data_IF_252346409662
#
_entry.id   IF_252346409662
#
_cell.length_a   1.000
_cell.length_b   1.000
_cell.length_c   1.000
_cell.angle_alpha   90.00
_cell.angle_beta   90.00
_cell.angle_gamma   90.00
#
_symmetry.space_group_name_H-M   'P 1'
#
loop_
_entity.id
_entity.type
_entity.pdbx_description
1 polymer ?
#
# COMPACT_ATOMS: atom_id res chain seq x y z
N UNK A 1 23.90 38.40 -4.98
CA UNK A 1 24.88 37.58 -4.37
C UNK A 1 25.55 36.94 -5.59
N UNK A 2 26.79 36.34 -5.32
CA UNK A 2 27.78 36.27 -5.91
C UNK A 2 27.79 35.17 -6.46
N UNK A 3 27.67 34.25 -8.20
CA UNK A 3 27.27 33.15 -8.28
C UNK A 3 28.41 32.57 -8.15
N UNK A 4 28.62 31.40 -7.04
CA UNK A 4 29.86 30.68 -7.02
C UNK A 4 29.76 29.39 -8.06
N UNK A 5 31.21 29.45 -8.89
CA UNK A 5 31.20 28.54 -9.79
C UNK A 5 31.53 27.18 -9.27
N UNK A 6 31.63 26.24 -9.75
CA UNK A 6 30.80 24.66 -9.31
C UNK A 6 32.83 24.36 -9.03
N UNK A 7 33.72 25.31 -9.62
CA UNK A 7 35.12 24.63 -9.62
C UNK A 7 35.70 25.57 -8.52
N UNK A 8 35.41 26.35 -8.36
CA UNK A 8 35.68 27.99 -7.50
C UNK A 8 35.89 26.85 -6.05
N UNK A 9 36.67 27.51 -5.14
CA UNK A 9 36.96 27.19 -3.46
C UNK A 9 35.79 27.53 -3.04
N UNK A 10 35.57 26.49 -2.27
CA UNK A 10 34.56 26.48 -1.57
C UNK A 10 34.32 28.00 -0.40
N UNK A 11 33.13 28.90 0.08
CA UNK A 11 33.75 29.82 0.36
C UNK A 11 33.10 29.64 2.14
N UNK A 12 33.16 28.02 2.71
CA UNK A 12 33.42 27.83 3.91
C UNK A 12 34.66 27.67 4.43
N UNK A 13 35.73 27.91 3.24
CA UNK A 13 36.70 27.60 3.98
C UNK A 13 38.07 26.51 3.78
N UNK A 14 36.92 25.38 3.31
CA UNK A 14 37.44 24.15 3.36
C UNK A 14 38.55 24.18 2.31
N UNK A 15 38.99 25.16 1.58
CA UNK A 15 39.96 24.11 0.82
C UNK A 15 39.71 23.49 -0.41
N UNK A 16 38.42 22.84 -0.57
CA UNK A 16 38.03 21.92 -1.33
C UNK A 16 36.82 22.83 -2.37
N UNK A 17 36.95 22.62 -3.78
CA UNK A 17 35.80 22.94 -4.88
C UNK A 17 34.59 23.20 -4.30
N UNK A 18 33.72 23.96 -4.50
CA UNK A 18 32.42 23.81 -4.11
C UNK A 18 31.31 22.97 -4.56
N UNK A 19 31.59 22.14 -5.37
CA UNK A 19 31.21 21.11 -6.08
C UNK A 19 31.22 20.17 -5.15
N UNK A 20 32.25 19.94 -4.50
CA UNK A 20 32.85 18.66 -3.56
C UNK A 20 32.66 18.98 -2.83
N UNK A 21 31.74 20.50 -2.05
CA UNK A 21 32.21 20.54 -0.69
C UNK A 21 30.34 20.85 -0.38
N UNK A 22 30.34 22.48 -0.36
CA UNK A 22 28.53 22.27 -0.03
C UNK A 22 27.66 22.11 -0.81
N UNK A 23 28.02 22.50 -2.29
CA UNK A 23 27.54 22.63 -3.24
C UNK A 23 26.62 20.60 -3.15
N UNK A 24 27.88 19.79 -2.95
CA UNK A 24 27.40 18.22 -2.24
C UNK A 24 26.90 18.24 -0.85
N UNK A 25 26.76 18.85 0.08
CA UNK A 25 25.65 18.54 1.36
C UNK A 25 24.59 19.38 0.99
N UNK A 26 24.52 20.46 0.34
CA UNK A 26 22.94 20.66 -0.23
C UNK A 26 22.43 19.87 -0.61
N UNK A 27 23.02 19.37 -1.97
CA UNK A 27 21.97 17.92 -2.58
C UNK A 27 22.01 16.80 -2.01
N UNK A 28 23.30 15.99 -0.83
CA UNK A 28 22.38 15.38 -0.20
C UNK A 28 21.22 15.42 0.58
N UNK A 29 20.84 16.79 0.92
CA UNK A 29 20.02 16.73 1.99
C UNK A 29 18.60 16.53 1.40
N UNK A 30 18.15 16.64 -0.58
CA UNK A 30 17.20 16.66 -0.99
C UNK A 30 16.63 14.82 -0.69
N UNK A 31 17.57 13.79 -0.38
CA UNK A 31 17.32 12.70 -0.87
C UNK A 31 16.58 12.41 0.61
N UNK A 32 16.78 12.98 1.77
CA UNK A 32 16.33 13.26 3.73
C UNK A 32 14.87 13.46 3.50
N UNK A 33 14.32 14.47 1.67
CA UNK A 33 13.25 14.81 2.25
C UNK A 33 12.28 13.89 1.27
N UNK A 34 13.02 13.46 0.75
CA UNK A 34 12.60 11.91 -0.12
C UNK A 34 11.86 10.83 1.27
N UNK A 35 13.01 10.80 1.66
CA UNK A 35 12.96 9.64 3.09
C UNK A 35 11.52 10.12 4.07
N UNK A 36 10.89 11.01 3.89
CA UNK A 36 9.55 11.52 4.67
C UNK A 36 8.27 11.21 3.96
N UNK A 37 8.94 10.76 3.05
CA UNK A 37 7.47 9.89 2.66
C UNK A 37 7.33 8.24 2.20
N UNK A 38 8.38 7.70 3.19
CA UNK A 38 8.68 6.74 3.51
C UNK A 38 6.64 6.25 4.30
N UNK A 39 6.04 5.60 3.86
CA UNK A 39 4.80 5.84 4.38
C UNK A 39 5.02 5.35 5.68
N UNK A 40 4.06 6.18 6.72
CA UNK A 40 4.18 5.89 7.55
C UNK A 40 3.02 4.80 7.97
N UNK A 41 3.28 3.20 8.30
CA UNK A 41 2.32 2.35 8.09
C UNK A 41 0.99 2.89 9.48
N UNK A 42 -0.14 2.98 8.81
CA UNK A 42 -1.34 3.28 10.00
C UNK A 42 -1.95 1.84 10.30
N UNK A 43 -2.62 1.87 11.36
CA UNK A 43 -3.16 0.72 12.06
C UNK A 43 -4.04 0.11 11.14
N UNK A 44 -4.42 0.84 9.89
CA UNK A 44 -4.97 0.34 8.87
C UNK A 44 -4.35 -1.07 7.98
N UNK A 45 -3.36 -0.58 7.62
CA UNK A 45 -2.44 -1.34 7.11
C UNK A 45 -1.81 -2.14 7.98
N UNK A 46 -1.40 -2.14 9.44
CA UNK A 46 -0.63 -3.06 9.97
C UNK A 46 -1.50 -4.29 10.03
N UNK A 47 -3.07 -3.76 9.77
CA UNK A 47 -3.99 -5.26 9.96
C UNK A 47 -4.57 -5.78 8.99
N UNK A 48 -4.78 -4.81 7.82
CA UNK A 48 -4.07 -5.45 6.32
C UNK A 48 -3.29 -6.56 6.09
N UNK A 49 -2.20 -5.76 6.65
CA UNK A 49 -0.93 -6.74 6.40
C UNK A 49 -0.99 -7.87 6.92
N UNK A 50 -1.21 -7.89 8.57
CA UNK A 50 -1.40 -9.06 9.56
C UNK A 50 -2.25 -10.42 8.71
N UNK A 51 -3.61 -10.24 8.05
CA UNK A 51 -4.21 -10.70 7.10
C UNK A 51 -3.78 -11.67 6.50
N UNK A 52 -2.56 -11.02 5.24
CA UNK A 52 -2.10 -11.33 4.31
C UNK A 52 -0.94 -12.42 5.42
N UNK A 53 -0.43 -12.21 6.34
CA UNK A 53 0.83 -12.95 6.68
C UNK A 53 -0.09 -14.32 7.82
N UNK A 54 -1.38 -14.17 8.21
CA UNK A 54 -2.05 -14.71 8.59
C UNK A 54 -2.04 -16.09 7.67
N UNK A 55 -3.11 -15.42 6.67
CA UNK A 55 -3.15 -16.46 5.33
C UNK A 55 -1.83 -17.28 4.35
N UNK A 56 -0.96 -16.97 4.65
CA UNK A 56 0.58 -17.43 4.40
C UNK A 56 0.53 -18.63 5.32
N UNK A 57 0.23 -18.22 6.81
CA UNK A 57 0.64 -19.47 7.96
C UNK A 57 -0.62 -20.30 8.01
N UNK A 58 -1.30 -19.99 7.43
CA UNK A 58 -2.69 -20.67 7.20
C UNK A 58 -3.40 -20.59 8.78
N UNK A 59 -3.33 -19.58 9.45
CA UNK A 59 -3.81 -19.02 10.30
C UNK A 59 -5.28 -18.30 10.20
N UNK A 60 -6.31 -19.02 9.38
CA UNK A 60 -7.29 -18.92 8.78
C UNK A 60 -8.42 -17.93 9.69
N UNK A 61 -8.74 -18.72 10.77
CA UNK A 61 -9.69 -18.20 11.94
C UNK A 61 -9.36 -16.62 12.67
N UNK A 62 -8.02 -16.49 13.12
CA UNK A 62 -7.28 -15.14 12.72
C UNK A 62 -7.55 -14.41 11.94
N UNK A 63 -6.96 -14.74 11.03
CA UNK A 63 -7.06 -13.52 9.82
C UNK A 63 -8.57 -13.55 9.43
N UNK A 64 -9.69 -14.46 9.57
CA UNK A 64 -11.06 -14.06 9.54
C UNK A 64 -11.30 -12.95 10.29
N UNK A 65 -11.00 -13.12 11.80
CA UNK A 65 -11.25 -12.21 12.93
C UNK A 65 -10.71 -10.69 12.89
N UNK A 66 -9.58 -10.59 12.13
CA UNK A 66 -8.99 -9.34 11.88
C UNK A 66 -9.61 -8.87 10.57
N UNK A 67 -10.13 -9.82 9.68
CA UNK A 67 -10.60 -8.95 8.43
C UNK A 67 -11.96 -8.28 8.74
N UNK A 68 -12.80 -8.86 9.80
CA UNK A 68 -14.47 -8.64 10.14
C UNK A 68 -13.87 -7.79 10.85
N UNK A 69 -12.68 -7.34 11.94
CA UNK A 69 -12.69 -5.87 12.69
C UNK A 69 -12.51 -4.65 11.57
N UNK A 70 -11.34 -5.12 10.02
CA UNK A 70 -11.12 -3.66 9.46
C UNK A 70 -12.52 -3.73 8.63
N UNK A 71 -13.14 -4.79 8.78
CA UNK A 71 -14.82 -4.11 8.45
C UNK A 71 -15.30 -3.24 8.92
N UNK A 72 -15.73 -3.57 10.33
CA UNK A 72 -16.26 -3.07 11.06
C UNK A 72 -15.40 -1.59 11.18
N UNK A 73 -14.14 -1.26 12.04
CA UNK A 73 -13.46 -0.34 12.07
C UNK A 73 -13.30 0.43 11.12
N UNK A 74 -12.91 0.08 9.98
CA UNK A 74 -12.64 0.53 8.33
C UNK A 74 -13.99 0.81 7.51
N UNK A 75 -14.67 0.87 7.84
CA UNK A 75 -16.05 0.42 6.66
C UNK A 75 -16.24 1.32 5.66
N UNK A 76 -15.34 2.36 5.55
CA UNK A 76 -15.14 3.02 4.08
C UNK A 76 -13.72 2.76 3.70
N UNK A 77 -13.20 1.66 3.94
CA UNK A 77 -11.87 1.38 3.19
C UNK A 77 -12.11 -0.55 2.40
N UNK A 78 -12.00 -0.42 1.13
CA UNK A 78 -12.13 -1.51 0.96
C UNK A 78 -11.30 -2.85 1.39
N UNK A 79 -10.35 -2.66 2.45
CA UNK A 79 -9.66 -3.53 2.53
C UNK A 79 -10.02 -4.56 3.46
N UNK A 80 -11.40 -4.26 4.41
CA UNK A 80 -12.02 -5.68 5.00
C UNK A 80 -12.56 -6.58 4.40
N UNK A 81 -13.21 -5.56 2.92
CA UNK A 81 -13.81 -7.07 2.24
C UNK A 81 -13.02 -7.86 1.42
N UNK A 82 -11.71 -7.10 0.47
CA UNK A 82 -11.21 -8.05 -0.06
C UNK A 82 -10.36 -8.87 0.89
N UNK A 83 -9.94 -8.58 2.06
CA UNK A 83 -9.43 -9.41 3.15
C UNK A 83 -10.00 -10.81 3.04
N UNK A 84 -11.49 -9.87 3.51
CA UNK A 84 -12.40 -11.82 3.93
C UNK A 84 -12.64 -12.08 2.40
N UNK A 85 -12.55 -11.70 1.40
CA UNK A 85 -12.49 -12.58 -0.21
C UNK A 85 -11.24 -13.71 0.38
N UNK A 86 -9.69 -12.71 0.46
CA UNK A 86 -8.69 -13.56 0.62
C UNK A 86 -9.00 -15.06 1.31
N UNK A 87 -9.52 -14.66 2.72
CA UNK A 87 -9.78 -15.97 4.18
C UNK A 87 -10.55 -16.78 3.65
N UNK A 88 -11.84 -16.41 2.49
CA UNK A 88 -12.57 -17.29 2.19
C UNK A 88 -12.12 -18.08 1.18
N UNK A 89 -11.27 -17.73 0.12
CA UNK A 89 -10.64 -18.62 -1.02
C UNK A 89 -9.97 -19.57 -0.28
N UNK A 90 -8.93 -18.88 0.53
CA UNK A 90 -8.01 -19.89 1.50
C UNK A 90 -8.62 -21.33 2.20
N UNK A 91 -9.90 -20.78 2.64
CA UNK A 91 -10.53 -21.48 3.04
C UNK A 91 -10.86 -23.30 2.15
N UNK A 92 -11.28 -22.60 1.16
CA UNK A 92 -11.59 -22.90 -0.20
C UNK A 92 -13.27 -23.00 -0.21
N UNK A 93 -13.82 -21.98 0.44
CA UNK A 93 -15.37 -21.50 0.30
C UNK A 93 -15.74 -20.35 -1.07
N UNK A 94 -14.46 -20.87 -2.03
CA UNK A 94 -15.48 -20.13 -3.37
C UNK A 94 -16.23 -19.22 -3.46
N UNK A 95 -17.96 -19.95 -2.83
CA UNK A 95 -18.95 -19.20 -3.01
C UNK A 95 -19.05 -17.95 -2.45
N UNK A 96 -18.51 -17.96 -1.11
CA UNK A 96 -18.35 -16.99 -0.14
C UNK A 96 -16.98 -15.68 -0.46
N UNK A 97 -15.82 -16.51 -0.85
CA UNK A 97 -14.89 -15.66 -1.30
C UNK A 97 -15.29 -14.67 -3.13
N UNK A 98 -16.26 -15.10 -4.00
CA UNK A 98 -17.00 -14.61 -4.72
C UNK A 98 -17.82 -13.31 -4.66
N UNK A 99 -18.57 -13.88 -3.16
CA UNK A 99 -19.50 -12.78 -2.87
C UNK A 99 -18.49 -11.89 -2.58
N UNK A 100 -17.55 -11.75 -1.67
CA UNK A 100 -17.11 -10.38 -1.27
C UNK A 100 -16.50 -9.72 -2.05
N UNK A 101 -15.62 -10.74 -3.25
CA UNK A 101 -14.82 -9.90 -4.16
C UNK A 101 -15.86 -9.07 -5.07
N UNK A 102 -17.10 -9.77 -5.00
CA UNK A 102 -18.42 -8.37 -5.79
C UNK A 102 -18.63 -7.54 -4.97
N UNK A 103 -18.83 -7.33 -3.28
CA UNK A 103 -19.10 -6.39 -2.98
C UNK A 103 -17.85 -5.46 -2.80
N UNK A 104 -16.71 -5.99 -2.78
CA UNK A 104 -15.04 -5.14 -3.16
C UNK A 104 -15.83 -3.93 -4.26
N UNK A 105 -16.25 -5.38 -5.62
CA UNK A 105 -16.01 -4.47 -6.73
C UNK A 105 -17.50 -3.39 -7.08
N UNK A 106 -18.36 -3.42 -6.07
CA UNK A 106 -19.63 -2.85 -5.91
C UNK A 106 -19.19 -1.12 -4.81
N UNK A 107 -18.01 -1.41 -4.40
CA UNK A 107 -17.40 -0.57 -3.38
C UNK A 107 -16.42 0.28 -4.15
N UNK A 108 -15.80 -0.63 -4.68
CA UNK A 108 -14.60 0.07 -6.10
C UNK A 108 -15.40 1.20 -6.79
N UNK A 109 -16.34 0.52 -7.21
CA UNK A 109 -17.68 1.04 -8.70
C UNK A 109 -18.44 2.54 -7.97
N UNK A 110 -18.31 2.31 -6.45
CA UNK A 110 -19.19 3.81 -5.97
C UNK A 110 -18.23 4.74 -5.13
N UNK A 111 -17.33 4.34 -4.93
CA UNK A 111 -16.30 5.25 -4.51
C UNK A 111 -15.35 5.99 -5.69
N UNK A 112 -14.81 7.16 -5.49
CA UNK A 112 -13.79 7.65 -6.81
C UNK A 112 -12.21 7.49 -6.09
N UNK A 113 -11.75 7.42 -6.70
CA UNK A 113 -9.85 6.88 -6.69
C UNK A 113 -9.38 5.57 -6.78
N UNK A 114 -10.47 5.18 -7.33
CA UNK A 114 -10.45 3.57 -7.61
C UNK A 114 -10.25 3.80 -9.57
N UNK A 115 -8.80 3.25 -10.00
CA UNK A 115 -9.01 3.01 -11.01
C UNK A 115 -9.46 1.86 -11.87
N UNK A 116 -10.17 1.65 -12.79
CA UNK A 116 -10.67 0.67 -13.91
C UNK A 116 -10.25 -0.32 -13.79
N UNK A 117 -8.59 -0.32 -13.90
CA UNK A 117 -8.18 -1.72 -13.97
C UNK A 117 -8.16 -2.26 -12.49
N UNK A 118 -8.02 -1.56 -11.54
CA UNK A 118 -8.71 -2.24 -10.12
C UNK A 118 -9.99 -2.92 -10.04
N UNK A 119 -10.72 -2.02 -9.90
CA UNK A 119 -12.54 -1.96 -9.99
C UNK A 119 -12.69 -3.69 -11.38
N UNK A 120 -11.96 -3.49 -12.35
CA UNK A 120 -12.33 -4.91 -13.50
C UNK A 120 -11.20 -6.00 -12.53
N UNK A 121 -10.48 -6.12 -11.88
CA UNK A 121 -9.67 -7.02 -10.84
C UNK A 121 -10.46 -7.99 -10.08
N UNK A 122 -11.26 -6.80 -9.73
CA UNK A 122 -12.26 -7.43 -8.44
C UNK A 122 -13.55 -8.11 -9.28
N UNK A 123 -14.24 -7.68 -10.32
CA UNK A 123 -14.88 -8.66 -11.09
C UNK A 123 -14.56 -10.00 -11.37
N UNK A 124 -12.91 -9.95 -11.92
CA UNK A 124 -12.28 -11.19 -12.76
C UNK A 124 -12.09 -11.84 -11.52
N UNK A 125 -11.70 -11.87 -10.28
CA UNK A 125 -11.90 -12.65 -9.03
C UNK A 125 -12.93 -13.33 -8.72
N UNK A 126 -13.89 -12.38 -9.09
CA UNK A 126 -15.53 -12.90 -8.05
C UNK A 126 -15.94 -14.30 -9.62
N UNK A 127 -15.66 -13.71 -10.69
CA UNK A 127 -16.07 -14.76 -11.75
C UNK A 127 -15.11 -16.05 -12.17
N UNK A 128 -13.53 -15.70 -11.73
CA UNK A 128 -12.85 -16.83 -12.20
C UNK A 128 -13.17 -17.63 -10.36
N UNK A 129 -13.95 -17.54 -9.39
CA UNK A 129 -14.02 -18.36 -8.28
C UNK A 129 -15.45 -18.98 -8.63
N UNK A 130 -16.69 -18.18 -9.26
CA UNK A 130 -17.48 -18.93 -9.31
C UNK A 130 -17.42 -20.14 -10.79
N UNK A 131 -16.16 -20.09 -11.55
CA UNK A 131 -16.35 -20.93 -12.42
C UNK A 131 -15.59 -22.03 -11.99
N UNK A 132 -15.04 -21.76 -10.62
CA UNK A 132 -14.76 -22.80 -10.25
C UNK A 132 -15.15 -24.03 -9.38
N UNK A 133 -16.98 -24.31 -9.34
CA UNK A 133 -17.32 -24.50 -8.37
C UNK A 133 -17.67 -26.02 -9.10
#
# INVERSE_FOLDING_TARGET
MVKIGRNAPCPCGSGKKYKKCCLSAQQKKRPVKKQRFIPVYTELDQLSNSVVDLIKQKNLDEAEAISQRLLAEYPDQIDGLNRLAMVYEARGEKGKAAEYFKKAYRFAMSNEGFDQTTVHWFLSEAKRLESQK
#
